data_IF_055014797625
#
_entry.id   IF_055014797625
#
_cell.length_a   1.000
_cell.length_b   1.000
_cell.length_c   1.000
_cell.angle_alpha   90.00
_cell.angle_beta   90.00
_cell.angle_gamma   90.00
#
_symmetry.space_group_name_H-M   'P 1'
#
loop_
_entity.id
_entity.type
_entity.pdbx_description
1 polymer ?
#
# COMPACT_ATOMS: atom_id res chain seq x y z
N UNK A 1 14.95 -16.13 -3.14
CA UNK A 1 13.62 -15.85 -2.10
C UNK A 1 12.79 -16.70 -2.99
N UNK A 2 11.25 -16.95 -2.20
CA UNK A 2 10.18 -16.71 -3.24
C UNK A 2 10.08 -15.39 -3.31
N UNK A 3 8.89 -15.33 -4.33
CA UNK A 3 8.14 -13.68 -4.66
C UNK A 3 7.20 -13.10 -3.45
N UNK A 4 6.17 -14.13 -2.82
CA UNK A 4 5.59 -13.43 -1.74
C UNK A 4 7.08 -13.34 -0.87
N UNK A 5 8.12 -13.87 -0.47
CA UNK A 5 9.10 -12.94 0.48
C UNK A 5 9.59 -11.73 0.36
N UNK A 6 9.55 -11.95 -1.22
CA UNK A 6 10.04 -10.40 -1.59
C UNK A 6 8.93 -9.59 -1.95
N UNK A 7 7.98 -9.65 -1.88
CA UNK A 7 6.81 -8.99 -1.66
C UNK A 7 6.67 -8.15 -0.08
N UNK A 8 6.40 -9.06 0.49
CA UNK A 8 6.01 -9.02 1.85
C UNK A 8 7.60 -8.45 2.16
N UNK A 9 8.74 -8.35 1.71
CA UNK A 9 9.55 -7.78 2.84
C UNK A 9 9.96 -5.81 2.02
N UNK A 10 9.26 -5.67 0.83
CA UNK A 10 8.91 -5.10 0.48
C UNK A 10 7.98 -4.23 1.21
N UNK A 11 6.71 -4.31 1.36
CA UNK A 11 5.69 -4.03 2.16
C UNK A 11 5.91 -3.56 3.75
N UNK A 12 7.29 -4.58 4.53
CA UNK A 12 7.17 -3.89 5.71
C UNK A 12 8.66 -2.84 4.93
N UNK A 13 9.61 -2.76 4.05
CA UNK A 13 9.78 -1.76 4.44
C UNK A 13 9.76 -0.32 3.82
N UNK A 14 8.21 -0.29 2.81
CA UNK A 14 7.54 0.89 2.68
C UNK A 14 6.90 0.92 3.56
N UNK A 15 6.41 0.25 4.23
CA UNK A 15 5.58 0.98 5.70
C UNK A 15 6.58 1.34 7.17
N UNK A 16 7.81 0.56 7.12
CA UNK A 16 9.11 1.37 7.60
C UNK A 16 9.45 2.77 7.37
N UNK A 17 9.51 2.74 6.31
CA UNK A 17 9.53 4.30 5.93
C UNK A 17 8.04 5.31 5.80
N UNK A 18 7.03 5.16 5.82
CA UNK A 18 6.13 5.45 5.73
C UNK A 18 6.16 5.97 6.72
N UNK A 19 5.67 5.11 8.30
CA UNK A 19 6.06 5.45 9.56
C UNK A 19 7.20 6.05 10.03
N UNK A 20 8.13 6.26 9.70
CA UNK A 20 9.10 6.75 10.04
C UNK A 20 9.01 8.20 10.74
N UNK A 21 9.69 8.37 12.05
CA UNK A 21 9.45 9.27 13.59
C UNK A 21 8.50 9.61 13.59
N UNK A 22 6.91 8.83 13.64
CA UNK A 22 5.65 8.91 14.20
C UNK A 22 5.47 8.76 15.61
N UNK A 23 6.95 8.10 16.11
CA UNK A 23 7.02 7.70 17.44
C UNK A 23 7.33 8.38 18.02
N UNK A 24 7.86 9.57 17.28
CA UNK A 24 8.56 11.42 18.29
C UNK A 24 10.40 10.74 18.12
N UNK A 25 10.63 10.05 17.56
CA UNK A 25 12.36 9.76 17.51
C UNK A 25 12.30 10.88 16.39
N UNK A 26 14.40 11.84 16.41
CA UNK A 26 14.59 12.28 15.71
C UNK A 26 14.99 11.47 14.25
N UNK A 27 14.83 12.41 13.11
CA UNK A 27 14.84 11.64 11.30
C UNK A 27 16.02 12.08 11.54
N UNK A 28 17.02 11.16 10.73
CA UNK A 28 18.47 11.41 10.75
C UNK A 28 18.77 11.28 9.17
N UNK A 29 18.61 12.04 8.36
CA UNK A 29 18.89 12.44 6.64
C UNK A 29 19.51 11.43 6.14
N UNK A 30 21.02 10.73 6.71
CA UNK A 30 21.55 9.26 6.35
C UNK A 30 20.56 8.31 6.55
N UNK A 31 20.02 8.06 7.59
CA UNK A 31 19.41 6.81 7.77
C UNK A 31 17.97 6.45 6.39
N UNK A 32 17.26 7.98 6.89
CA UNK A 32 15.99 8.35 6.66
C UNK A 32 16.45 8.19 4.53
N UNK A 33 17.64 8.51 3.66
CA UNK A 33 18.08 8.59 2.72
C UNK A 33 18.52 6.90 2.29
N UNK A 34 18.93 6.57 3.00
CA UNK A 34 19.45 4.61 3.14
C UNK A 34 17.84 3.96 3.41
N UNK A 35 16.92 4.27 4.05
CA UNK A 35 15.64 3.46 3.88
C UNK A 35 14.98 3.48 2.53
N UNK A 36 15.18 4.88 1.88
CA UNK A 36 14.00 5.23 0.82
C UNK A 36 14.89 4.27 -0.84
N UNK A 37 16.01 4.65 -0.52
CA UNK A 37 17.09 3.87 -1.23
C UNK A 37 16.71 2.62 -1.42
N UNK A 38 16.25 2.19 -0.27
CA UNK A 38 16.50 0.59 -0.10
C UNK A 38 15.25 0.06 -0.40
N UNK A 39 13.73 0.94 -0.18
CA UNK A 39 12.82 0.38 -0.55
C UNK A 39 12.93 1.01 -2.30
N UNK A 40 13.32 1.87 -2.64
CA UNK A 40 13.32 1.97 -4.61
C UNK A 40 14.12 0.65 -4.91
N UNK A 41 15.05 0.68 -4.52
CA UNK A 41 15.73 -0.86 -5.05
C UNK A 41 14.88 -2.15 -5.10
N UNK A 42 13.93 -2.24 -4.07
CA UNK A 42 13.38 -3.55 -3.46
C UNK A 42 12.29 -3.04 -4.88
N UNK A 43 11.54 -1.92 -4.92
CA UNK A 43 10.53 -1.83 -5.79
C UNK A 43 10.69 -2.02 -7.01
N UNK A 44 12.18 -1.49 -7.89
CA UNK A 44 12.29 -1.60 -9.24
C UNK A 44 13.04 -2.77 -9.36
N UNK A 45 13.46 -3.57 -8.35
CA UNK A 45 13.58 -5.51 -8.29
C UNK A 45 12.75 -6.03 -8.51
N UNK A 46 11.46 -5.25 -7.81
CA UNK A 46 10.46 -6.24 -8.21
C UNK A 46 9.75 -6.14 -9.32
N UNK A 47 9.12 -5.06 -9.35
CA UNK A 47 9.14 -4.68 -10.91
C UNK A 47 9.71 -5.30 -11.90
N UNK A 48 10.82 -5.30 -12.37
CA UNK A 48 11.46 -5.48 -13.30
C UNK A 48 11.47 -7.45 -13.49
N UNK A 49 11.06 -7.99 -12.41
CA UNK A 49 11.13 -9.41 -12.30
C UNK A 49 10.21 -9.88 -13.58
N UNK A 50 8.91 -8.98 -13.86
CA UNK A 50 8.11 -9.43 -14.34
C UNK A 50 7.62 -10.45 -14.31
N UNK A 51 7.91 -11.06 -12.58
CA UNK A 51 6.94 -12.22 -12.19
C UNK A 51 5.87 -11.42 -11.19
N UNK A 52 4.80 -11.77 -11.69
CA UNK A 52 3.68 -11.35 -10.44
C UNK A 52 2.88 -12.29 -9.77
N UNK A 53 3.69 -13.78 -10.10
CA UNK A 53 2.72 -14.88 -9.09
C UNK A 53 1.65 -15.63 -9.84
N UNK A 54 1.31 -16.56 -9.26
CA UNK A 54 0.50 -17.86 -9.62
C UNK A 54 -0.61 -17.65 -9.16
N UNK A 55 -1.16 -17.60 -7.81
CA UNK A 55 -2.03 -17.49 -7.62
C UNK A 55 -2.82 -15.55 -6.68
N UNK A 56 -4.21 -15.66 -6.68
CA UNK A 56 -4.46 -14.74 -6.39
C UNK A 56 -4.53 -13.60 -5.32
N UNK A 57 -4.13 -14.50 -4.39
CA UNK A 57 -3.43 -13.86 -2.86
C UNK A 57 -1.84 -13.61 -3.55
N UNK A 58 -0.97 -14.18 -3.86
CA UNK A 58 0.63 -13.81 -3.57
C UNK A 58 0.46 -12.43 -5.56
N UNK A 59 -0.76 -12.50 -6.08
CA UNK A 59 -0.48 -11.64 -7.09
C UNK A 59 -1.06 -10.11 -6.29
N UNK A 60 -1.99 -10.25 -5.39
CA UNK A 60 -2.53 -9.07 -4.74
C UNK A 60 -1.14 -8.62 -3.27
N UNK A 61 -0.63 -9.67 -2.84
CA UNK A 61 0.62 -9.30 -2.54
C UNK A 61 1.89 -8.48 -3.46
N UNK A 62 2.07 -8.79 -3.96
CA UNK A 62 2.91 -8.47 -5.49
C UNK A 62 2.51 -6.76 -5.63
N UNK A 63 0.83 -6.66 -6.18
CA UNK A 63 0.34 -5.38 -6.66
C UNK A 63 0.70 -4.27 -5.07
N UNK A 64 0.04 -4.78 -4.01
CA UNK A 64 0.04 -4.53 -2.92
C UNK A 64 1.79 -3.50 -2.72
N UNK A 65 2.26 -4.58 -2.55
CA UNK A 65 4.08 -4.31 -2.25
C UNK A 65 4.47 -3.22 -3.40
N UNK A 66 4.20 -3.37 -4.26
CA UNK A 66 4.81 -2.12 -5.81
C UNK A 66 3.55 -0.94 -5.31
N UNK A 67 2.76 -0.87 -5.05
CA UNK A 67 1.78 0.26 -4.61
C UNK A 67 2.44 1.02 -3.81
N UNK A 68 2.47 -0.25 -2.53
CA UNK A 68 3.11 0.49 -1.27
C UNK A 68 4.76 1.63 -1.21
N UNK A 69 5.56 0.79 -2.13
CA UNK A 69 7.04 0.75 -2.47
C UNK A 69 6.87 2.23 -3.62
N UNK A 70 6.65 2.62 -4.49
CA UNK A 70 6.11 3.46 -5.75
C UNK A 70 6.02 4.72 -4.60
N UNK A 71 4.68 4.38 -3.68
CA UNK A 71 4.13 5.55 -2.82
C UNK A 71 5.13 6.04 -2.05
N UNK A 72 5.65 5.47 -1.00
CA UNK A 72 6.63 5.60 0.02
C UNK A 72 8.16 6.34 -0.85
N UNK A 73 8.60 5.68 -1.23
CA UNK A 73 9.99 6.21 -2.62
C UNK A 73 9.30 7.51 -3.22
N UNK A 74 10.68 8.26 -2.06
CA UNK A 74 10.88 9.82 -3.16
C UNK A 74 11.59 10.02 -4.42
N UNK A 75 11.97 8.64 -4.50
CA UNK A 75 13.39 8.81 -5.60
C UNK A 75 11.80 8.56 -7.12
N UNK A 76 11.95 9.46 -8.39
CA UNK A 76 11.13 9.09 -9.18
C UNK A 76 11.84 9.36 -10.57
N UNK A 77 12.18 8.92 -11.25
CA UNK A 77 13.26 9.44 -12.49
C UNK A 77 12.25 9.63 -14.03
N UNK A 78 10.76 9.58 -13.31
CA UNK A 78 9.64 10.13 -14.55
C UNK A 78 9.08 8.35 -14.94
N UNK A 79 9.37 7.13 -14.43
CA UNK A 79 8.50 6.36 -14.83
C UNK A 79 7.54 5.65 -13.81
N UNK A 80 7.65 6.33 -12.75
CA UNK A 80 6.62 5.65 -11.18
C UNK A 80 4.75 6.05 -11.64
N UNK A 81 4.47 6.88 -12.53
CA UNK A 81 3.36 7.23 -12.70
C UNK A 81 2.76 6.07 -13.77
N UNK A 82 3.41 5.88 -14.87
CA UNK A 82 3.32 4.88 -15.55
C UNK A 82 3.36 3.41 -14.94
N UNK A 83 4.46 2.84 -13.89
CA UNK A 83 4.37 2.17 -13.54
C UNK A 83 2.96 1.62 -12.47
N UNK A 84 2.64 2.46 -11.42
CA UNK A 84 1.83 3.11 -10.81
C UNK A 84 0.15 2.29 -11.62
N UNK A 85 -0.08 2.98 -12.73
CA UNK A 85 -0.92 2.67 -13.56
C UNK A 85 -0.85 0.99 -14.24
N UNK A 86 0.40 0.46 -14.65
CA UNK A 86 -0.02 -0.81 -14.87
C UNK A 86 -0.13 -1.74 -13.75
N UNK A 87 0.47 -1.80 -12.75
CA UNK A 87 -0.14 -1.86 -11.27
C UNK A 87 -1.56 -1.95 -11.19
N UNK A 88 -1.83 -0.87 -10.90
CA UNK A 88 -3.14 -0.59 -10.34
C UNK A 88 -4.67 -1.27 -12.42
N UNK A 89 -3.92 -1.30 -13.45
CA UNK A 89 -4.62 -2.25 -14.28
C UNK A 89 -4.81 -3.91 -13.93
N UNK A 90 -3.99 -4.20 -13.33
CA UNK A 90 -3.78 -5.75 -12.69
C UNK A 90 -4.58 -5.92 -11.56
N UNK A 91 -4.43 -4.84 -10.40
CA UNK A 91 -5.37 -4.97 -9.27
C UNK A 91 -7.11 -5.22 -9.19
N UNK A 92 -7.44 -4.34 -10.46
CA UNK A 92 -9.04 -4.60 -11.24
C UNK A 92 -9.53 -6.05 -11.13
N UNK A 93 -8.83 -6.80 -12.01
CA UNK A 93 -8.85 -8.39 -11.99
C UNK A 93 -8.66 -9.03 -10.71
N UNK A 94 -7.59 -8.35 -9.66
CA UNK A 94 -6.96 -8.87 -8.45
C UNK A 94 -9.01 -8.92 -7.53
N UNK A 95 -9.00 -7.82 -7.13
CA UNK A 95 -9.69 -7.14 -6.52
C UNK A 95 -10.67 -7.87 -6.52
N UNK A 96 -11.97 -8.85 -7.89
CA UNK A 96 -13.02 -8.74 -8.48
C UNK A 96 -12.78 -10.12 -7.33
N UNK A 97 -11.76 -11.04 -7.77
CA UNK A 97 -11.69 -12.38 -7.50
C UNK A 97 -10.88 -12.80 -5.87
N UNK A 98 -10.69 -11.85 -4.99
CA UNK A 98 -9.63 -11.60 -3.71
C UNK A 98 -11.10 -11.94 -3.18
N UNK A 99 -11.10 -12.89 -1.81
CA UNK A 99 -11.85 -13.11 -0.76
C UNK A 99 -11.79 -11.60 -0.12
N UNK A 100 -12.99 -11.54 0.79
CA UNK A 100 -12.75 -10.52 1.94
C UNK A 100 -11.90 -11.19 3.53
N UNK A 101 -10.99 -10.03 2.95
CA UNK A 101 -9.43 -10.32 3.94
C UNK A 101 -8.82 -9.17 4.27
N UNK A 102 -7.77 -8.94 5.53
CA UNK A 102 -6.91 -8.01 5.57
C UNK A 102 -5.97 -7.19 4.60
N UNK A 103 -6.00 -8.55 3.73
CA UNK A 103 -5.38 -8.24 2.43
C UNK A 103 -5.41 -7.37 1.46
N UNK A 104 -7.06 -7.76 1.29
CA UNK A 104 -7.99 -7.19 0.30
C UNK A 104 -8.30 -5.43 0.79
N UNK A 105 -8.49 -5.54 1.79
CA UNK A 105 -8.55 -4.22 2.48
C UNK A 105 -7.47 -3.09 2.41
N UNK A 106 -5.85 -3.93 2.47
CA UNK A 106 -4.75 -2.74 2.28
C UNK A 106 -4.90 -2.67 1.06
N UNK A 107 -5.01 -3.69 -0.26
CA UNK A 107 -5.23 -3.31 -1.18
C UNK A 107 -6.12 -2.02 -1.79
N UNK A 108 -7.14 -2.46 -1.41
CA UNK A 108 -8.55 -1.99 -1.65
C UNK A 108 -8.20 -0.29 -1.28
N UNK A 109 -7.35 0.15 -0.54
CA UNK A 109 -6.80 1.40 0.54
C UNK A 109 -5.71 1.97 -0.41
N UNK A 110 -5.09 1.03 -1.09
CA UNK A 110 -3.58 1.30 -1.76
C UNK A 110 -4.21 1.91 -3.51
N UNK A 111 -5.01 1.11 -3.88
CA UNK A 111 -5.63 1.18 -5.30
C UNK A 111 -6.78 2.98 -4.90
N UNK A 112 -7.29 2.77 -3.80
CA UNK A 112 -8.32 4.00 -3.81
C UNK A 112 -7.74 5.43 -3.15
N UNK A 113 -6.26 5.42 -2.81
CA UNK A 113 -5.40 6.72 -2.52
C UNK A 113 -4.83 7.08 -4.05
N UNK A 114 -4.93 6.12 -5.23
CA UNK A 114 -4.70 6.62 -6.25
C UNK A 114 -5.48 7.20 -7.23
N UNK A 115 -6.77 6.65 -6.95
CA UNK A 115 -7.68 6.69 -8.10
C UNK A 115 -9.17 7.36 -7.44
N UNK A 116 -9.53 7.36 -6.04
CA UNK A 116 -10.13 7.84 -5.46
C UNK A 116 -11.58 7.51 -6.26
N UNK A 117 -11.99 6.16 -6.73
CA UNK A 117 -13.04 5.76 -6.95
C UNK A 117 -14.26 5.37 -5.69
N UNK A 118 -15.21 5.47 -5.56
CA UNK A 118 -16.38 5.18 -4.42
C UNK A 118 -16.76 3.91 -4.31
N UNK A 119 -16.51 2.57 -5.23
CA UNK A 119 -16.50 1.65 -5.46
C UNK A 119 -15.67 0.97 -4.37
N UNK A 120 -14.51 1.62 -4.61
CA UNK A 120 -13.57 1.00 -3.94
C UNK A 120 -13.29 0.87 -2.47
N UNK A 121 -13.71 2.14 -1.83
CA UNK A 121 -14.29 2.53 -0.61
C UNK A 121 -15.38 1.90 -0.17
N UNK A 122 -16.54 1.60 -0.80
CA UNK A 122 -18.22 0.73 -0.41
C UNK A 122 -17.25 -0.86 0.08
N UNK A 123 -16.56 -1.27 -0.83
CA UNK A 123 -16.56 -2.44 -0.60
C UNK A 123 -15.19 -2.59 0.44
N UNK A 124 -14.66 -1.39 0.63
CA UNK A 124 -13.26 -1.51 2.10
C UNK A 124 -14.71 -1.25 3.01
N UNK A 125 -15.31 -0.64 3.17
CA UNK A 125 -16.09 -0.61 4.35
C UNK A 125 -17.18 -1.66 4.86
N UNK A 126 -17.69 -2.35 3.59
CA UNK A 126 -17.85 -3.51 3.44
C UNK A 126 -17.38 -4.61 4.78
N UNK A 127 -16.02 -4.81 3.96
CA UNK A 127 -15.34 -5.81 5.05
C UNK A 127 -15.34 -5.30 6.07
N UNK A 128 -14.78 -3.78 6.32
CA UNK A 128 -14.44 -3.31 8.05
C UNK A 128 -15.73 -3.91 8.73
N UNK A 129 -17.07 -3.58 8.45
CA UNK A 129 -18.08 -3.91 8.93
C UNK A 129 -18.28 -5.37 9.24
N UNK A 130 -17.71 -6.12 9.07
CA UNK A 130 -17.83 -8.08 8.63
C UNK A 130 -17.07 -8.02 9.67
N UNK A 131 -15.94 -7.72 10.50
CA UNK A 131 -14.76 -7.49 11.26
C UNK A 131 -16.00 -6.95 12.69
N UNK A 132 -15.34 -7.99 13.57
CA UNK A 132 -15.95 -8.00 15.36
C UNK A 132 -15.41 -6.67 15.69
N UNK A 133 -15.63 -5.76 15.93
CA UNK A 133 -14.89 -4.08 16.13
C UNK A 133 -14.01 -4.66 17.99
N UNK A 134 -15.10 -5.42 18.41
CA UNK A 134 -14.40 -5.47 19.90
C UNK A 134 -13.32 -6.74 20.01
N UNK A 135 -12.83 -7.26 18.60
CA UNK A 135 -11.94 -8.26 18.29
C UNK A 135 -10.56 -7.88 17.26
N UNK A 136 -10.70 -6.67 17.14
CA UNK A 136 -9.35 -6.29 15.82
C UNK A 136 -8.13 -6.63 16.41
N UNK A 137 -7.20 -6.76 15.71
CA UNK A 137 -6.09 -7.33 15.62
C UNK A 137 -5.45 -5.18 15.57
N UNK A 138 -4.32 -5.77 16.13
CA UNK A 138 -3.64 -4.47 16.12
C UNK A 138 -3.50 -4.25 14.34
N UNK A 139 -3.17 -5.55 13.30
CA UNK A 139 -2.79 -4.84 11.93
C UNK A 139 -4.37 -4.69 11.45
N UNK A 140 -5.07 -5.26 12.06
CA UNK A 140 -6.53 -4.75 11.66
C UNK A 140 -7.01 -3.01 12.27
N UNK A 141 -6.98 -2.78 12.88
CA UNK A 141 -7.00 -1.55 13.42
C UNK A 141 -6.08 -0.41 12.63
N UNK A 142 -5.19 -0.61 12.70
CA UNK A 142 -3.98 0.07 12.02
C UNK A 142 -4.50 -0.12 10.27
N UNK A 143 -4.91 -1.09 9.65
CA UNK A 143 -5.20 -0.81 8.54
C UNK A 143 -7.02 -0.09 8.30
N UNK A 144 -7.97 0.05 9.69
CA UNK A 144 -8.74 0.75 9.20
C UNK A 144 -8.64 2.06 9.75
N UNK A 145 -7.40 2.41 10.21
CA UNK A 145 -7.08 4.07 10.61
C UNK A 145 -6.41 4.67 9.19
N UNK A 146 -5.89 4.09 8.89
CA UNK A 146 -4.74 3.86 7.18
C UNK A 146 -6.32 4.53 6.20
N UNK A 147 -7.19 3.44 6.07
CA UNK A 147 -8.39 3.83 5.18
C UNK A 147 -9.17 4.59 5.59
N UNK A 148 -9.10 4.99 6.52
CA UNK A 148 -9.84 6.38 7.29
C UNK A 148 -9.30 7.88 7.05
N UNK A 149 -8.04 7.79 6.91
CA UNK A 149 -7.15 8.95 6.85
C UNK A 149 -7.24 8.88 5.26
N UNK A 150 -7.14 8.24 4.57
CA UNK A 150 -7.05 8.46 2.67
C UNK A 150 -8.51 8.63 2.73
N UNK A 151 -9.38 8.50 3.14
CA UNK A 151 -10.94 8.47 2.91
C UNK A 151 -10.90 10.31 3.33
N UNK A 152 -10.23 10.66 4.73
CA UNK A 152 -10.62 12.11 4.92
C UNK A 152 -9.52 13.29 4.41
N UNK A 153 -8.82 12.89 3.84
CA UNK A 153 -7.51 13.64 2.98
C UNK A 153 -7.53 13.07 1.20
N UNK A 154 -8.95 13.73 0.79
CA UNK A 154 -9.22 13.09 -0.84
C UNK A 154 -8.30 14.62 -1.71
N UNK A 155 -8.43 15.52 -0.81
CA UNK A 155 -7.55 16.55 -1.53
C UNK A 155 -6.62 16.82 -0.59
N UNK A 156 -5.40 17.27 -1.41
CA UNK A 156 -4.03 17.44 -0.35
C UNK A 156 -3.95 19.19 -0.23
N UNK A 157 -4.96 19.63 -1.26
CA UNK A 157 -4.57 21.01 -0.78
C UNK A 157 -6.03 21.59 -0.18
N UNK A 158 -6.19 20.71 0.30
CA UNK A 158 -7.44 21.34 1.52
C UNK A 158 -7.64 21.56 2.55
N UNK A 159 -7.05 22.88 3.25
CA UNK A 159 -6.73 23.38 4.44
C UNK A 159 -7.70 22.76 5.43
N UNK A 160 -7.43 22.16 6.11
CA UNK A 160 -8.73 21.91 7.64
C UNK A 160 -8.59 23.30 8.20
N UNK A 161 -9.60 24.11 8.48
CA UNK A 161 -10.14 25.04 9.24
C UNK A 161 -9.79 25.03 11.32
N UNK A 162 -8.87 25.25 11.31
CA UNK A 162 -8.76 24.99 13.10
C UNK A 162 -9.84 25.59 13.35
#
# INVERSE_FOLDING_TARGET
MSLLEEALLLQRAAHDLMYLGMDGSPIYSDDLSRRNGEVYRLTTTLYNSGTWGTTVEEQANVCLALLMGYSASFVDHGEKQQHVQEVLNRCWDILDTLPASLLKLRLLTACYGEVFDEPLADEAHSIIASWNAALLTAEQQEAVDEFQNVMENPYPWEEVKD
#
